data_IF_324675487415
#
_entry.id   IF_324675487415
#
_cell.length_a   1.000
_cell.length_b   1.000
_cell.length_c   1.000
_cell.angle_alpha   90.00
_cell.angle_beta   90.00
_cell.angle_gamma   90.00
#
_symmetry.space_group_name_H-M   'P 1'
#
loop_
_entity.id
_entity.type
_entity.pdbx_description
1 polymer ?
#
# COMPACT_ATOMS: atom_id res chain seq x y z
N UNK A 1 -21.56 -11.51 -2.73
CA UNK A 1 -20.79 -11.14 -2.21
C UNK A 1 -19.25 -11.21 -2.99
N UNK A 2 -18.59 -10.06 -3.98
CA UNK A 2 -17.91 -10.82 -5.24
C UNK A 2 -16.54 -10.73 -4.39
N UNK A 3 -16.03 -11.94 -4.93
CA UNK A 3 -14.38 -12.05 -4.97
C UNK A 3 -13.43 -10.62 -5.06
N UNK A 4 -14.28 -9.71 -5.71
CA UNK A 4 -12.89 -8.39 -5.40
C UNK A 4 -12.56 -7.65 -4.64
N UNK A 5 -13.47 -7.70 -3.47
CA UNK A 5 -13.21 -6.79 -2.17
C UNK A 5 -12.38 -7.80 -1.72
N UNK A 6 -12.67 -9.40 -1.83
CA UNK A 6 -11.55 -10.24 -0.45
C UNK A 6 -10.02 -10.10 -0.91
N UNK A 7 -10.05 -8.94 -2.06
CA UNK A 7 -8.34 -9.07 -3.19
C UNK A 7 -7.44 -7.97 -2.21
N UNK A 8 -8.42 -6.84 -1.50
CA UNK A 8 -7.87 -6.00 -0.93
C UNK A 8 -6.63 -6.10 0.80
N UNK A 9 -7.64 -6.98 1.16
CA UNK A 9 -6.95 -7.61 2.71
C UNK A 9 -5.27 -8.68 2.36
N UNK A 10 -5.76 -9.34 1.13
CA UNK A 10 -4.61 -10.27 0.89
C UNK A 10 -3.64 -9.38 0.15
N UNK A 11 -3.45 -8.49 -0.42
CA UNK A 11 -2.96 -7.74 -0.99
C UNK A 11 -2.13 -6.78 -0.11
N UNK A 12 -2.44 -6.60 1.41
CA UNK A 12 -1.61 -5.66 2.12
C UNK A 12 -1.05 -6.48 2.78
N UNK A 13 -1.13 -7.62 3.07
CA UNK A 13 -0.47 -8.81 3.91
C UNK A 13 0.45 -9.20 2.89
N UNK A 14 0.79 -8.95 1.98
CA UNK A 14 1.73 -9.68 1.20
C UNK A 14 2.59 -8.27 1.04
N UNK A 15 2.19 -6.91 0.51
CA UNK A 15 2.76 -5.69 0.83
C UNK A 15 3.88 -5.69 2.26
N UNK A 16 2.76 -6.39 3.04
CA UNK A 16 3.69 -6.12 4.49
C UNK A 16 5.04 -6.93 4.85
N UNK A 17 4.22 -8.39 3.93
CA UNK A 17 5.79 -9.14 3.90
C UNK A 17 6.63 -8.47 2.82
N UNK A 18 6.43 -8.25 1.83
CA UNK A 18 7.40 -7.52 0.93
C UNK A 18 8.75 -6.56 1.51
N UNK A 19 7.65 -5.24 1.92
CA UNK A 19 8.64 -4.23 2.80
C UNK A 19 9.29 -5.02 4.02
N UNK A 20 8.79 -5.77 4.85
CA UNK A 20 9.74 -6.58 5.99
C UNK A 20 10.88 -7.44 5.57
N UNK A 21 10.86 -7.37 4.57
CA UNK A 21 11.89 -8.58 3.70
C UNK A 21 12.63 -7.53 3.16
N UNK A 22 12.57 -6.63 2.74
CA UNK A 22 13.38 -5.30 1.51
C UNK A 22 14.15 -5.10 3.18
N UNK A 23 13.07 -4.81 4.20
CA UNK A 23 14.13 -4.17 5.41
C UNK A 23 15.03 -4.77 5.79
N UNK A 24 14.53 -6.44 6.05
CA UNK A 24 16.07 -7.35 6.56
C UNK A 24 16.71 -7.39 5.45
N UNK A 25 16.34 -7.40 4.37
CA UNK A 25 17.51 -7.62 3.56
C UNK A 25 18.47 -6.58 3.50
N UNK A 26 18.10 -5.23 3.47
CA UNK A 26 18.88 -3.75 3.90
C UNK A 26 20.02 -4.10 5.25
N UNK A 27 19.05 -4.21 6.09
CA UNK A 27 19.40 -4.66 8.07
C UNK A 27 20.69 -5.59 7.46
N UNK A 28 20.54 -6.92 7.03
CA UNK A 28 21.58 -7.66 6.47
C UNK A 28 23.04 -6.84 5.44
N UNK A 29 22.43 -6.35 4.65
CA UNK A 29 23.57 -6.28 3.83
C UNK A 29 24.53 -5.04 4.42
N UNK A 30 23.79 -4.25 5.37
CA UNK A 30 24.69 -3.31 6.26
C UNK A 30 25.29 -4.01 6.74
N UNK A 31 24.86 -5.04 7.92
CA UNK A 31 25.22 -5.73 9.04
C UNK A 31 27.34 -6.39 7.86
N UNK A 32 26.66 -7.05 6.85
CA UNK A 32 27.80 -7.58 5.99
C UNK A 32 28.81 -6.49 5.59
N UNK A 33 28.32 -5.41 5.45
CA UNK A 33 28.76 -4.35 4.90
C UNK A 33 30.05 -3.59 5.68
N UNK A 34 29.62 -3.56 7.52
CA UNK A 34 29.93 -3.48 8.33
C UNK A 34 30.74 -4.45 9.14
N UNK A 35 31.17 -5.76 8.52
CA UNK A 35 32.13 -6.63 9.08
C UNK A 35 31.05 -7.54 10.22
N UNK A 36 29.67 -6.75 10.90
CA UNK A 36 28.70 -8.16 11.84
C UNK A 36 28.68 -9.48 11.71
N UNK A 37 28.73 -9.57 10.09
CA UNK A 37 28.18 -10.75 10.04
C UNK A 37 28.73 -11.36 8.73
N UNK A 38 28.83 -12.62 8.92
CA UNK A 38 29.42 -13.14 7.17
C UNK A 38 28.81 -12.93 6.28
N UNK A 39 29.13 -12.70 5.22
CA UNK A 39 28.03 -13.04 3.50
C UNK A 39 27.80 -14.01 3.60
N UNK A 40 26.42 -14.37 3.27
CA UNK A 40 25.61 -15.27 3.13
C UNK A 40 25.70 -15.50 1.60
N UNK A 41 26.24 -16.79 1.17
CA UNK A 41 26.06 -16.42 -0.75
C UNK A 41 24.77 -17.03 -0.94
N UNK A 42 24.43 -15.90 -1.77
CA UNK A 42 22.36 -15.89 -2.28
C UNK A 42 22.62 -17.58 -3.58
N UNK A 43 21.86 -17.89 -3.64
CA UNK A 43 22.32 -18.58 -4.89
C UNK A 43 21.67 -18.13 -6.11
N UNK A 44 21.83 -18.30 -7.35
CA UNK A 44 21.40 -17.84 -8.41
C UNK A 44 20.12 -17.92 -9.01
N UNK A 45 19.29 -19.04 -8.45
CA UNK A 45 17.78 -18.89 -8.37
C UNK A 45 17.40 -17.43 -7.75
N UNK A 46 17.75 -17.46 -6.62
CA UNK A 46 17.22 -16.03 -5.88
C UNK A 46 17.55 -15.13 -6.24
N UNK A 47 18.95 -14.74 -6.48
CA UNK A 47 19.45 -13.35 -7.05
C UNK A 47 18.12 -13.09 -8.47
N UNK A 48 18.41 -14.41 -9.17
CA UNK A 48 17.33 -13.91 -10.84
C UNK A 48 15.90 -13.64 -10.32
N UNK A 49 15.30 -14.57 -9.16
CA UNK A 49 13.81 -13.76 -8.71
C UNK A 49 13.90 -12.21 -8.28
N UNK A 50 15.38 -12.11 -7.56
CA UNK A 50 14.92 -10.43 -7.04
C UNK A 50 15.00 -9.80 -8.14
N UNK A 51 16.10 -9.84 -9.14
CA UNK A 51 15.66 -9.01 -10.26
C UNK A 51 14.64 -9.39 -11.01
N UNK A 52 14.16 -10.46 -11.68
CA UNK A 52 13.04 -10.46 -12.13
C UNK A 52 11.66 -9.68 -11.03
N UNK A 53 11.65 -9.91 -9.94
CA UNK A 53 10.74 -8.96 -9.27
C UNK A 53 11.00 -7.48 -9.54
N UNK A 54 11.94 -7.23 -9.18
CA UNK A 54 12.49 -5.38 -9.01
C UNK A 54 12.27 -5.11 -10.26
N UNK A 55 12.43 -5.62 -11.54
CA UNK A 55 12.00 -5.52 -13.07
C UNK A 55 10.19 -5.37 -12.96
N UNK A 56 9.57 -5.85 -12.23
CA UNK A 56 8.23 -5.97 -12.54
C UNK A 56 7.81 -4.38 -11.65
N UNK A 57 8.36 -4.32 -10.61
CA UNK A 57 8.08 -3.00 -9.68
C UNK A 57 8.46 -1.69 -10.71
N UNK A 58 9.72 -1.73 -11.03
CA UNK A 58 10.14 -0.51 -11.65
C UNK A 58 9.09 -0.33 -13.22
N UNK A 59 8.35 -1.55 -14.14
CA UNK A 59 7.97 -1.44 -14.93
C UNK A 59 6.51 -0.34 -14.78
N UNK A 60 5.83 -0.78 -13.16
CA UNK A 60 4.91 -0.99 -12.72
C UNK A 60 4.90 1.21 -12.10
N UNK A 61 5.99 1.37 -11.87
CA UNK A 61 6.51 2.73 -11.41
C UNK A 61 6.38 3.67 -12.83
N UNK A 62 7.56 3.10 -13.55
CA UNK A 62 7.52 3.84 -15.09
C UNK A 62 5.62 4.07 -15.93
N UNK A 63 5.28 3.41 -15.68
CA UNK A 63 3.80 2.87 -16.37
C UNK A 63 2.92 4.11 -15.77
N UNK A 64 3.05 4.08 -14.35
CA UNK A 64 2.09 4.93 -13.77
C UNK A 64 2.66 6.25 -13.69
N UNK A 65 4.01 6.59 -13.64
CA UNK A 65 4.34 8.15 -14.17
C UNK A 65 4.56 8.92 -15.76
N UNK A 66 4.13 7.88 -16.40
CA UNK A 66 3.97 8.07 -18.25
C UNK A 66 2.46 8.49 -17.85
N UNK A 67 1.93 7.28 -18.10
CA UNK A 67 0.28 8.08 -17.73
C UNK A 67 -0.29 9.24 -16.99
N UNK A 68 0.47 9.31 -15.44
CA UNK A 68 -0.16 10.67 -14.89
C UNK A 68 0.83 11.74 -15.06
N UNK A 69 2.01 11.49 -15.91
CA UNK A 69 2.95 12.59 -16.80
C UNK A 69 2.08 13.49 -17.87
N UNK A 70 1.40 12.14 -18.32
CA UNK A 70 0.50 12.82 -19.76
C UNK A 70 -0.77 13.39 -19.29
N UNK A 71 -1.20 13.30 -18.42
CA UNK A 71 -2.38 13.62 -18.18
C UNK A 71 -2.32 15.28 -16.82
N UNK A 72 -1.69 14.95 -15.96
CA UNK A 72 -1.24 15.92 -14.97
C UNK A 72 0.77 16.62 -15.06
N UNK A 73 1.10 16.61 -16.03
CA UNK A 73 2.39 17.11 -16.64
C UNK A 73 3.50 16.42 -15.32
N UNK A 74 4.84 17.08 -15.83
CA UNK A 74 6.33 16.21 -15.33
C UNK A 74 5.98 16.31 -14.06
N UNK A 75 5.62 17.58 -13.23
CA UNK A 75 5.43 17.77 -11.59
C UNK A 75 4.77 16.70 -10.65
N UNK A 76 3.89 16.04 -11.55
CA UNK A 76 2.90 14.95 -10.94
C UNK A 76 3.17 13.65 -11.46
N UNK A 77 4.26 13.31 -12.62
CA UNK A 77 4.82 12.37 -13.14
C UNK A 77 5.73 11.61 -11.71
N UNK A 78 6.63 12.96 -11.27
CA UNK A 78 7.51 12.74 -10.07
C UNK A 78 6.99 12.33 -9.22
N UNK A 79 6.21 12.98 -8.74
CA UNK A 79 4.96 12.76 -7.17
C UNK A 79 4.86 11.60 -7.42
N UNK A 80 4.12 11.02 -8.34
CA UNK A 80 3.55 9.59 -8.66
C UNK A 80 4.57 8.57 -8.22
N UNK A 81 5.62 8.82 -8.27
CA UNK A 81 6.75 7.69 -7.37
C UNK A 81 6.78 7.37 -6.39
N UNK A 82 6.71 9.00 -5.07
CA UNK A 82 6.95 8.64 -3.98
C UNK A 82 5.30 7.99 -3.30
N UNK A 83 4.48 8.93 -3.45
CA UNK A 83 2.81 8.79 -3.78
C UNK A 83 2.44 6.87 -3.81
N UNK A 84 3.78 6.12 -4.65
CA UNK A 84 3.40 4.19 -4.54
C UNK A 84 3.26 3.81 -3.24
N UNK A 85 4.45 4.63 -2.39
CA UNK A 85 4.66 3.93 -1.54
C UNK A 85 3.75 4.45 -0.29
N UNK A 86 3.68 5.60 -0.40
CA UNK A 86 2.81 5.88 0.34
C UNK A 86 1.08 5.30 0.52
N UNK A 87 0.45 4.87 -0.84
CA UNK A 87 -0.66 4.23 -0.86
C UNK A 87 -0.59 3.34 -0.54
N UNK A 88 0.78 1.95 -0.70
CA UNK A 88 1.37 0.65 0.45
C UNK A 88 1.03 1.23 1.77
N UNK A 89 1.46 1.93 1.99
CA UNK A 89 1.51 2.49 3.52
C UNK A 89 0.30 2.33 4.05
N UNK A 90 -0.73 2.96 3.22
CA UNK A 90 -2.40 3.38 3.84
C UNK A 90 -2.96 2.03 3.16
N UNK A 91 -2.85 1.13 2.49
CA UNK A 91 -3.52 -0.28 2.48
C UNK A 91 -3.37 -0.99 3.19
N UNK A 92 -1.77 -1.05 3.54
CA UNK A 92 -1.45 -1.84 5.01
C UNK A 92 -1.96 -1.34 6.12
N UNK A 93 -2.20 -0.06 6.64
CA UNK A 93 -2.22 0.14 7.55
C UNK A 93 -4.07 0.01 7.86
N UNK A 94 -5.08 0.19 6.68
CA UNK A 94 -6.31 0.06 6.86
C UNK A 94 -6.57 -1.31 6.85
N UNK A 95 -6.08 -2.10 6.07
CA UNK A 95 -5.83 -3.91 6.72
C UNK A 95 -5.75 -4.36 7.61
N UNK A 96 -4.91 -3.20 8.17
CA UNK A 96 -4.56 -3.94 9.50
C UNK A 96 -5.42 -3.68 10.92
N UNK A 97 -6.46 -2.24 10.57
CA UNK A 97 -7.47 -1.79 11.24
C UNK A 97 -8.46 -2.65 11.12
N UNK A 98 -9.22 -3.21 9.47
CA UNK A 98 -10.24 -4.02 9.33
C UNK A 98 -10.23 -5.47 9.89
N UNK A 99 -8.59 -5.89 9.94
CA UNK A 99 -9.22 -7.08 10.59
C UNK A 99 -9.21 -6.87 12.12
N UNK A 100 -8.47 -6.02 12.61
CA UNK A 100 -8.52 -5.92 14.30
C UNK A 100 -10.35 -6.31 14.13
N UNK A 101 -11.21 -5.05 13.48
CA UNK A 101 -12.51 -4.97 13.71
C UNK A 101 -13.46 -5.75 13.55
N UNK A 102 -12.69 -7.02 12.20
CA UNK A 102 -13.24 -8.33 12.15
C UNK A 102 -13.30 -9.19 13.00
N UNK A 103 -11.64 -9.32 14.09
CA UNK A 103 -11.76 -10.29 14.97
C UNK A 103 -12.45 -9.67 16.32
N UNK A 104 -12.55 -8.68 16.26
CA UNK A 104 -13.59 -7.90 17.42
C UNK A 104 -15.25 -8.47 17.18
N UNK A 105 -15.07 -8.44 16.23
CA UNK A 105 -16.97 -8.66 15.93
C UNK A 105 -16.70 -10.26 15.84
N UNK A 106 -16.20 -11.03 15.79
CA UNK A 106 -16.21 -12.84 16.10
C UNK A 106 -15.57 -12.80 17.21
N UNK A 107 -15.59 -12.11 18.79
CA UNK A 107 -15.57 -12.17 19.90
C UNK A 107 -16.58 -11.60 20.16
N UNK A 108 -18.00 -11.53 19.64
CA UNK A 108 -19.23 -10.98 19.75
C UNK A 108 -19.32 -9.57 20.01
N UNK A 109 -18.28 -8.80 19.71
CA UNK A 109 -18.50 -7.41 19.66
C UNK A 109 -19.47 -6.44 18.49
N UNK A 110 -20.33 -5.39 18.81
CA UNK A 110 -21.08 -5.21 18.05
C UNK A 110 -20.24 -4.39 17.21
N UNK A 111 -20.55 -4.76 15.63
CA UNK A 111 -20.29 -4.45 13.96
C UNK A 111 -20.56 -2.78 14.04
N UNK A 112 -19.24 -2.44 14.50
CA UNK A 112 -19.18 -0.50 14.02
C UNK A 112 -19.08 -0.39 12.75
N UNK A 113 -19.80 0.38 12.10
CA UNK A 113 -20.05 0.96 10.64
C UNK A 113 -19.51 2.16 10.90
N UNK A 114 -18.03 2.15 10.62
CA UNK A 114 -17.27 3.89 10.83
C UNK A 114 -17.48 4.25 9.04
N UNK A 115 -18.66 5.07 9.27
CA UNK A 115 -19.57 6.08 7.76
C UNK A 115 -18.44 6.95 7.84
N UNK A 116 -17.84 7.65 6.79
CA UNK A 116 -16.95 8.99 6.14
C UNK A 116 -18.21 9.77 6.79
N UNK A 117 -18.49 10.98 7.53
CA UNK A 117 -19.00 11.89 7.57
C UNK A 117 -19.08 12.52 5.73
N UNK A 118 -20.45 12.96 5.76
CA UNK A 118 -20.57 13.59 4.09
C UNK A 118 -21.04 15.39 4.46
N UNK A 119 -19.75 16.08 4.82
CA UNK A 119 -19.98 17.54 4.86
C UNK A 119 -20.89 18.15 3.48
N UNK A 120 -20.54 17.40 2.85
CA UNK A 120 -20.42 17.91 1.26
C UNK A 120 -21.75 17.70 0.79
N UNK A 121 -23.17 17.38 1.30
CA UNK A 121 -24.23 16.92 -0.05
C UNK A 121 -25.17 18.02 -0.54
N UNK A 122 -25.26 18.36 -1.73
CA UNK A 122 -25.90 19.06 -2.66
C UNK A 122 -27.35 19.27 -1.70
N UNK A 123 -28.00 17.93 -1.25
CA UNK A 123 -28.92 18.50 -1.19
C UNK A 123 -28.92 19.23 0.61
N UNK A 124 -27.77 19.17 1.28
CA UNK A 124 -27.48 20.20 2.54
C UNK A 124 -27.75 21.76 1.93
N UNK A 125 -27.09 22.06 0.88
CA UNK A 125 -27.21 23.15 0.29
C UNK A 125 -28.37 23.63 0.45
N UNK A 126 -29.10 23.24 -0.76
CA UNK A 126 -30.48 23.46 -0.90
C UNK A 126 -30.99 23.83 0.01
N UNK A 127 -31.28 23.04 1.41
CA UNK A 127 -31.96 23.29 2.85
C UNK A 127 -31.35 24.56 3.28
N UNK A 128 -30.24 25.35 3.15
CA UNK A 128 -29.48 26.39 3.97
C UNK A 128 -30.04 27.99 3.00
N UNK A 129 -30.39 27.82 1.63
CA UNK A 129 -31.16 28.63 0.89
C UNK A 129 -32.28 28.87 1.56
N UNK A 130 -33.62 27.51 1.86
CA UNK A 130 -34.84 27.71 1.73
C UNK A 130 -35.36 28.51 3.09
N UNK A 131 -34.32 28.63 3.93
CA UNK A 131 -34.57 28.76 5.61
C UNK A 131 -34.27 30.59 5.52
N UNK A 132 -33.81 31.18 4.10
CA UNK A 132 -33.55 32.64 4.23
C UNK A 132 -34.55 33.13 3.77
#
# INVERSE_FOLDING_TARGET
MTLRDRRGPFAAVLLACAYTLVLFGLASTAAIYLGLVPGVPLSNTTKFLIVLTALGFGWRLVMRAIFTGREYGVKQALLSIPRAFVSNFIAIASASRAARAYFRTLRGEKVIWDKTEHSHHPALVMQQGATR
#
